data_IF_453564158523
#
_entry.id   IF_453564158523
#
_cell.length_a   1.000
_cell.length_b   1.000
_cell.length_c   1.000
_cell.angle_alpha   90.00
_cell.angle_beta   90.00
_cell.angle_gamma   90.00
#
_symmetry.space_group_name_H-M   'P 1'
#
loop_
_entity.id
_entity.type
_entity.pdbx_description
1 polymer ?
#
# COMPACT_ATOMS: atom_id res chain seq x y z
N UNK A 1 -6.46 -21.86 -0.94
CA UNK A 1 -6.37 -21.07 -1.18
C UNK A 1 -6.06 -20.55 -0.58
N UNK A 2 -4.95 -20.56 -0.51
CA UNK A 2 -4.67 -19.81 0.24
C UNK A 2 -4.63 -18.69 -0.46
N UNK A 3 -4.66 -18.02 -0.57
CA UNK A 3 -4.08 -16.54 -0.92
C UNK A 3 -3.85 -16.15 -0.09
N UNK A 4 -2.99 -16.23 0.81
CA UNK A 4 -2.58 -15.91 1.60
C UNK A 4 -1.66 -14.01 1.64
N UNK A 5 -2.11 -13.50 0.89
CA UNK A 5 -1.79 -12.15 0.56
C UNK A 5 -1.82 -11.55 1.64
N UNK A 6 -0.46 -10.77 1.98
CA UNK A 6 -0.13 -9.75 3.01
C UNK A 6 -1.09 -8.56 2.22
N UNK A 7 -1.85 -7.97 3.64
CA UNK A 7 -1.74 -6.57 3.22
C UNK A 7 -1.43 -5.31 3.68
N UNK A 8 -0.84 -4.52 2.90
CA UNK A 8 -0.24 -3.34 3.36
C UNK A 8 -0.85 -2.17 3.41
N UNK A 9 -0.80 -1.10 4.64
CA UNK A 9 -1.55 0.23 3.78
C UNK A 9 -0.38 0.71 4.00
N UNK A 10 -0.42 2.03 3.18
CA UNK A 10 0.48 2.95 3.27
C UNK A 10 0.32 4.48 3.34
N UNK A 11 0.92 5.11 4.39
CA UNK A 11 0.08 6.07 4.45
C UNK A 11 1.09 7.50 4.61
N UNK A 12 1.07 8.09 3.30
CA UNK A 12 2.43 9.52 3.32
C UNK A 12 1.47 10.14 2.27
N UNK A 13 2.05 11.66 2.94
CA UNK A 13 1.25 12.61 2.41
C UNK A 13 2.23 12.67 1.11
N UNK A 14 3.26 12.11 1.08
CA UNK A 14 3.85 12.38 -0.59
C UNK A 14 3.19 11.16 -1.59
N UNK A 15 2.82 11.91 -2.74
CA UNK A 15 2.42 11.23 -3.88
C UNK A 15 3.51 10.07 -4.66
N UNK A 16 4.48 10.58 -4.91
CA UNK A 16 5.67 10.02 -5.50
C UNK A 16 5.90 8.56 -4.63
N UNK A 17 6.23 8.80 -3.28
CA UNK A 17 6.50 7.94 -2.26
C UNK A 17 5.45 6.87 -2.40
N UNK A 18 4.03 7.40 -2.11
CA UNK A 18 3.29 6.56 -2.41
C UNK A 18 3.03 5.38 -3.48
N UNK A 19 3.47 5.78 -4.23
CA UNK A 19 3.75 5.44 -6.04
C UNK A 19 4.24 4.34 -5.96
N UNK A 20 5.71 4.73 -5.44
CA UNK A 20 7.06 4.09 -5.55
C UNK A 20 6.95 2.85 -4.62
N UNK A 21 5.95 2.94 -3.57
CA UNK A 21 6.30 1.80 -2.70
C UNK A 21 5.32 1.26 -2.71
N UNK A 22 4.11 1.43 -3.58
CA UNK A 22 3.22 0.75 -4.00
C UNK A 22 3.29 -0.05 -5.12
N UNK A 23 4.14 0.11 -6.31
CA UNK A 23 4.71 -0.37 -7.26
C UNK A 23 5.30 -1.74 -7.07
N UNK A 24 6.16 -0.91 -6.19
CA UNK A 24 7.55 -1.99 -5.37
C UNK A 24 6.79 -3.52 -4.77
N UNK A 25 6.16 -2.68 -3.90
CA UNK A 25 5.25 -3.84 -3.41
C UNK A 25 4.00 -4.93 -3.88
N UNK A 26 3.53 -4.61 -4.47
CA UNK A 26 2.55 -4.88 -5.92
C UNK A 26 3.60 -6.07 -6.41
N UNK A 27 4.70 -5.87 -7.05
CA UNK A 27 5.84 -6.66 -7.48
C UNK A 27 5.88 -7.73 -6.60
N UNK A 28 5.72 -8.00 -5.41
CA UNK A 28 5.65 -8.80 -4.65
C UNK A 28 4.64 -9.79 -3.76
N UNK A 29 3.44 -9.49 -4.95
CA UNK A 29 2.13 -9.85 -4.34
C UNK A 29 1.86 -9.79 -3.31
N UNK A 30 2.13 -8.72 -2.86
CA UNK A 30 1.21 -8.25 -1.76
C UNK A 30 0.21 -7.31 -2.06
N UNK A 31 -1.20 -7.11 -1.21
CA UNK A 31 -2.72 -6.27 -1.69
C UNK A 31 -1.98 -4.99 -1.09
N UNK A 32 -1.91 -3.95 -2.01
CA UNK A 32 -1.32 -2.19 -1.01
C UNK A 32 -2.32 -1.22 -1.21
N UNK A 33 -3.06 -0.84 -0.11
CA UNK A 33 -3.78 0.30 0.32
C UNK A 33 -3.18 1.51 0.63
N UNK A 34 -3.44 2.95 -0.18
CA UNK A 34 -2.54 3.91 0.04
C UNK A 34 -3.37 5.11 0.74
N UNK A 35 -2.78 6.01 1.54
CA UNK A 35 -3.81 7.15 2.56
C UNK A 35 -3.02 8.13 2.39
N UNK A 36 -3.24 9.60 2.60
CA UNK A 36 -2.85 10.62 2.49
C UNK A 36 -2.62 11.00 3.92
N UNK A 37 -3.26 10.09 4.81
CA UNK A 37 -2.77 10.54 6.03
C UNK A 37 -4.19 9.19 6.71
N UNK A 38 -3.46 9.41 8.07
CA UNK A 38 -4.26 8.52 9.00
C UNK A 38 -5.63 8.75 8.97
N UNK A 39 -6.65 9.53 9.00
CA UNK A 39 -7.87 9.83 8.78
C UNK A 39 -8.52 9.27 7.00
N UNK A 40 -8.13 8.78 6.40
CA UNK A 40 -7.89 8.74 5.14
C UNK A 40 -8.39 7.33 5.21
N UNK A 41 -7.09 6.79 6.11
CA UNK A 41 -6.74 5.22 5.92
C UNK A 41 -7.68 4.42 6.60
N UNK A 42 -8.96 5.37 7.68
CA UNK A 42 -10.40 4.54 8.50
C UNK A 42 -11.01 3.80 7.09
#
# INVERSE_FOLDING_TARGET
MENNKIHILIVDDDDRIRSLLKDYLSEKNYIVSTAENADQAK
#
